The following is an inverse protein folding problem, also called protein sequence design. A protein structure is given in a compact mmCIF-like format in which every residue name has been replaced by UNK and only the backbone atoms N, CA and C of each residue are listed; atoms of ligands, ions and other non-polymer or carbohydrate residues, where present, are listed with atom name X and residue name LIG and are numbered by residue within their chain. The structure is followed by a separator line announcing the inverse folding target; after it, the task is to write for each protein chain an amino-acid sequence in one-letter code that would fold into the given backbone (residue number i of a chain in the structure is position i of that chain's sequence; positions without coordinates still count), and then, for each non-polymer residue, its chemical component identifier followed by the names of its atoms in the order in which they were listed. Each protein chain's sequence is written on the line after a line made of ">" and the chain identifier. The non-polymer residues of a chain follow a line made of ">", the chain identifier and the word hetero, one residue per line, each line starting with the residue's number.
data_IF_675001434238
#
_entry.id   IF_675001434238
#
_cell.length_a   1.000
_cell.length_b   1.000
_cell.length_c   1.000
_cell.angle_alpha   90.00
_cell.angle_beta   90.00
_cell.angle_gamma   90.00
#
_symmetry.space_group_name_H-M   'P 1'
#
loop_
_entity.id
_entity.type
_entity.pdbx_description
1 polymer ?
#
# COMPACT_ATOMS: atom_id res chain seq x y z
N UNK A 1 -2.00 -25.99 13.30
CA UNK A 1 -1.38 -25.18 12.17
C UNK A 1 -0.69 -24.53 12.75
N UNK A 2 0.19 -24.21 11.63
CA UNK A 2 1.67 -22.72 11.57
C UNK A 2 0.59 -21.68 12.04
N UNK A 3 1.24 -21.06 13.08
CA UNK A 3 0.86 -19.65 13.66
C UNK A 3 1.24 -18.80 12.91
N UNK A 4 2.60 -18.62 12.33
CA UNK A 4 2.86 -17.57 11.72
C UNK A 4 3.30 -17.80 10.50
N UNK A 5 2.72 -17.55 8.96
CA UNK A 5 3.16 -18.08 7.77
C UNK A 5 4.45 -16.86 7.36
N UNK A 6 4.74 -17.48 6.52
CA UNK A 6 5.96 -16.66 5.37
C UNK A 6 5.23 -16.16 4.04
N UNK A 7 6.06 -15.66 3.17
CA UNK A 7 5.82 -15.42 1.95
C UNK A 7 5.76 -16.72 1.27
N UNK A 8 6.50 -17.39 1.80
CA UNK A 8 6.53 -18.86 0.97
C UNK A 8 5.67 -19.54 1.15
N UNK A 9 4.71 -19.22 1.95
CA UNK A 9 3.50 -20.86 2.10
C UNK A 9 2.09 -19.98 1.75
N UNK A 10 2.21 -18.58 1.11
CA UNK A 10 1.60 -18.25 0.42
C UNK A 10 0.98 -19.18 -0.95
N UNK A 11 -0.49 -19.71 -0.91
CA UNK A 11 -1.12 -20.05 -1.82
C UNK A 11 -1.16 -19.67 -3.15
N UNK A 12 -0.09 -19.06 -3.82
CA UNK A 12 -0.44 -18.39 -5.37
C UNK A 12 -0.36 -20.02 -6.15
N UNK A 13 -0.81 -19.37 -7.50
CA UNK A 13 -1.06 -20.23 -8.31
C UNK A 13 0.13 -19.48 -9.42
N UNK A 14 0.31 -20.81 -10.73
CA UNK A 14 1.46 -20.62 -11.64
C UNK A 14 1.16 -19.35 -12.43
N UNK A 15 0.34 -18.59 -12.38
CA UNK A 15 0.10 -17.28 -12.87
C UNK A 15 0.50 -16.03 -11.73
N UNK A 16 1.33 -16.64 -10.60
CA UNK A 16 1.97 -15.12 -9.66
C UNK A 16 3.09 -15.50 -10.27
N UNK A 17 4.11 -14.09 -10.66
CA UNK A 17 5.51 -13.88 -10.62
C UNK A 17 5.59 -13.40 -9.89
N UNK A 18 6.70 -13.45 -8.18
CA UNK A 18 7.06 -12.73 -7.64
C UNK A 18 8.68 -12.20 -7.77
N UNK A 19 8.27 -10.74 -7.23
CA UNK A 19 9.75 -9.68 -7.25
C UNK A 19 9.90 -9.11 -6.01
N UNK A 20 11.05 -8.83 -5.62
CA UNK A 20 11.34 -8.42 -4.79
C UNK A 20 11.08 -6.86 -4.98
N UNK A 21 11.14 -5.62 -4.49
CA UNK A 21 10.68 -4.61 -4.21
C UNK A 21 12.19 -3.88 -4.61
N UNK A 22 13.16 -4.50 -4.01
CA UNK A 22 14.40 -3.76 -4.06
C UNK A 22 15.30 -4.32 -5.24
N UNK A 23 14.97 -5.04 -5.86
CA UNK A 23 15.08 -4.97 -7.29
C UNK A 23 14.67 -4.65 -8.12
N UNK A 24 13.57 -3.77 -7.75
CA UNK A 24 13.23 -3.08 -9.01
C UNK A 24 13.54 -1.63 -8.61
N UNK A 25 13.20 -1.43 -7.00
CA UNK A 25 13.64 0.24 -6.67
C UNK A 25 14.79 0.53 -7.26
N UNK A 26 16.04 -0.59 -7.08
CA UNK A 26 17.69 -0.48 -7.43
C UNK A 26 17.78 -0.59 -7.99
N UNK A 27 16.80 -1.22 -9.37
CA UNK A 27 17.20 -1.42 -10.99
C UNK A 27 17.71 -0.44 -11.85
N UNK A 28 19.15 -0.58 -12.15
CA UNK A 28 19.88 0.67 -12.95
C UNK A 28 19.41 0.89 -14.04
N UNK A 29 18.49 0.09 -14.30
CA UNK A 29 17.80 0.26 -15.49
C UNK A 29 16.90 1.75 -15.28
N UNK A 30 16.23 1.51 -14.30
CA UNK A 30 14.88 2.00 -14.15
C UNK A 30 15.63 3.57 -13.61
N UNK A 31 16.96 3.93 -13.49
CA UNK A 31 17.75 5.27 -13.12
C UNK A 31 17.32 6.39 -14.61
N UNK A 32 16.95 5.88 -15.93
CA UNK A 32 16.85 6.50 -17.30
C UNK A 32 15.21 6.16 -17.33
N UNK A 33 14.14 5.58 -16.56
CA UNK A 33 12.69 5.70 -16.72
C UNK A 33 11.69 6.63 -15.70
N UNK A 34 13.16 6.66 -14.49
CA UNK A 34 12.07 7.90 -13.51
C UNK A 34 11.76 9.18 -14.33
N UNK A 35 12.98 9.27 -15.38
CA UNK A 35 12.63 10.73 -16.16
C UNK A 35 11.33 10.79 -17.19
N UNK A 36 10.62 9.52 -16.99
CA UNK A 36 9.20 9.55 -18.02
C UNK A 36 8.33 9.17 -17.27
N UNK A 37 8.18 8.81 -15.88
CA UNK A 37 7.39 8.36 -15.34
C UNK A 37 6.67 9.90 -14.49
N UNK A 38 6.50 10.83 -14.75
CA UNK A 38 6.25 11.87 -14.24
C UNK A 38 4.51 11.70 -15.84
N UNK A 39 4.59 11.30 -16.52
CA UNK A 39 3.66 11.28 -17.59
C UNK A 39 2.93 9.53 -17.46
N UNK A 40 3.26 9.13 -16.51
CA UNK A 40 2.61 7.36 -16.67
C UNK A 40 0.97 7.60 -16.63
N UNK A 41 0.27 8.56 -16.09
CA UNK A 41 -1.51 8.21 -16.30
C UNK A 41 -1.85 10.06 -16.97
N UNK A 42 -0.70 10.26 -17.96
CA UNK A 42 -1.33 11.02 -18.75
C UNK A 42 -1.60 10.54 -19.96
N UNK A 43 -3.19 10.90 -20.55
CA UNK A 43 -3.73 10.44 -21.61
C UNK A 43 -3.30 10.37 -23.03
N UNK A 44 -2.14 11.20 -22.95
CA UNK A 44 -1.12 12.13 -24.03
C UNK A 44 0.16 10.66 -24.28
N UNK A 45 0.71 9.75 -23.12
CA UNK A 45 1.72 9.16 -23.41
C UNK A 45 1.37 7.87 -23.62
N UNK A 46 2.09 7.61 -24.70
CA UNK A 46 2.14 6.33 -25.36
C UNK A 46 2.16 5.05 -24.31
N UNK A 47 3.07 5.01 -23.04
CA UNK A 47 3.23 4.22 -22.11
C UNK A 47 1.52 4.16 -21.21
N UNK A 48 1.47 4.86 -20.77
CA UNK A 48 -0.06 5.13 -20.10
C UNK A 48 -0.85 4.22 -19.59
N UNK A 49 -1.24 3.58 -21.18
CA UNK A 49 -2.58 2.04 -20.74
C UNK A 49 -1.86 1.00 -19.94
N UNK A 50 -0.50 0.58 -20.17
CA UNK A 50 0.32 -0.39 -19.77
C UNK A 50 0.24 0.45 -18.28
N UNK A 51 0.82 1.35 -18.04
CA UNK A 51 1.25 1.81 -16.71
C UNK A 51 0.12 2.00 -15.63
N UNK A 52 -1.13 2.13 -16.09
CA UNK A 52 -2.34 1.73 -15.66
C UNK A 52 -3.20 0.62 -15.17
N UNK A 53 -2.88 -0.46 -16.68
CA UNK A 53 -3.26 -1.70 -16.23
C UNK A 53 -2.00 -2.16 -15.01
N UNK A 54 -0.64 -2.00 -15.71
CA UNK A 54 -0.19 -2.55 -13.93
C UNK A 54 -0.21 -1.96 -13.01
N UNK A 55 -0.62 -1.11 -12.49
CA UNK A 55 -1.12 -0.29 -11.16
C UNK A 55 -2.20 -1.05 -11.03
N UNK A 56 -3.11 -0.75 -11.61
CA UNK A 56 -4.80 -1.84 -11.84
C UNK A 56 -4.30 -3.08 -10.77
N UNK A 57 -3.36 -4.15 -11.57
CA UNK A 57 -2.98 -5.27 -11.02
C UNK A 57 -2.26 -4.73 -9.77
N UNK A 58 -1.57 -3.83 -9.59
CA UNK A 58 -0.92 -3.91 -8.34
C UNK A 58 -1.88 -3.96 -6.97
N UNK A 59 -2.94 -3.33 -7.49
CA UNK A 59 -3.89 -2.87 -6.54
C UNK A 59 -4.62 -4.19 -6.33
N UNK A 60 -5.05 -4.90 -7.43
CA UNK A 60 -5.47 -6.27 -7.41
C UNK A 60 -4.96 -7.23 -6.35
N UNK A 61 -3.56 -7.25 -6.56
CA UNK A 61 -2.64 -7.93 -5.51
C UNK A 61 -2.66 -7.41 -4.23
N UNK A 62 -2.52 -6.08 -3.97
CA UNK A 62 -2.46 -5.36 -2.59
C UNK A 62 -4.16 -6.07 -2.14
N UNK A 63 -5.01 -5.92 -2.26
CA UNK A 63 -6.49 -6.83 -1.89
C UNK A 63 -6.09 -7.83 -1.27
N UNK A 64 -5.58 -9.05 -2.27
CA UNK A 64 -5.73 -10.38 -1.84
C UNK A 64 -4.50 -10.31 -0.75
N UNK A 65 -3.22 -9.32 -0.49
CA UNK A 65 -2.48 -9.70 0.85
C UNK A 65 -3.57 -8.76 1.71
N UNK A 66 -3.98 -7.61 1.51
CA UNK A 66 -4.88 -6.93 2.77
C UNK A 66 -6.28 -8.16 3.24
N UNK A 67 -6.73 -8.75 2.41
CA UNK A 67 -7.56 -10.27 2.89
C UNK A 67 -6.95 -10.43 3.38
N UNK A 68 -6.04 -11.39 3.38
CA UNK A 68 -4.70 -12.06 3.84
C UNK A 68 -4.84 -11.76 5.45
N UNK A 69 -4.54 -10.61 5.52
CA UNK A 69 -3.38 -9.97 6.46
C UNK A 69 -4.41 -9.25 7.75
N UNK A 70 -5.86 -9.52 7.73
CA UNK A 70 -6.61 -8.74 8.11
C UNK A 70 -7.42 -10.08 8.75
N UNK A 71 -7.70 -10.92 7.78
CA UNK A 71 -8.09 -12.37 8.46
C UNK A 71 -7.21 -13.50 9.28
N UNK A 72 -5.57 -12.89 9.21
CA UNK A 72 -4.88 -13.46 10.09
C UNK A 72 -4.36 -12.47 11.31
N UNK A 73 -4.80 -11.38 11.08
CA UNK A 73 -4.90 -10.51 12.30
C UNK A 73 -6.54 -10.99 13.04
N UNK A 74 -7.21 -11.52 12.52
CA UNK A 74 -8.08 -12.58 13.49
C UNK A 74 -8.27 -13.60 13.73
N UNK A 75 -7.35 -14.18 13.54
CA UNK A 75 -6.85 -15.81 13.87
C UNK A 75 -5.23 -15.84 14.58
N UNK A 76 -4.50 -14.75 14.37
CA UNK A 76 -3.08 -15.06 14.96
C UNK A 76 -3.47 -14.72 16.52
N UNK A 77 -4.45 -14.10 16.68
CA UNK A 77 -4.18 -13.44 18.26
C UNK A 77 -4.83 -13.68 19.18
N UNK A 78 -4.88 -13.74 20.38
CA UNK A 78 -6.14 -14.18 21.42
C UNK A 78 -7.04 -13.16 21.91
N UNK A 79 -8.09 -13.59 21.71
CA UNK A 79 -8.74 -12.62 23.02
C UNK A 79 -8.45 -11.75 24.41
N UNK A 80 -7.81 -10.82 24.56
CA UNK A 80 -7.61 -10.35 25.57
C UNK A 80 -7.06 -9.61 26.48
N UNK A 81 -6.50 -9.35 27.29
CA UNK A 81 -6.21 -7.46 27.73
C UNK A 81 -4.61 -7.78 28.05
N UNK A 82 -4.58 -8.75 27.64
CA UNK A 82 -2.42 -9.05 27.49
C UNK A 82 -1.76 -8.09 26.75
N UNK A 83 -0.47 -7.80 26.33
CA UNK A 83 0.25 -7.19 25.64
C UNK A 83 0.35 -7.58 24.13
N UNK A 84 0.24 -8.91 24.35
CA UNK A 84 0.31 -10.09 22.99
C UNK A 84 -1.42 -10.44 22.71
N UNK A 85 -2.10 -9.79 23.07
CA UNK A 85 -3.53 -10.28 22.93
C UNK A 85 -4.63 -9.05 22.43
N UNK A 86 -5.98 -9.56 21.76
CA UNK A 86 -6.28 -7.87 21.15
C UNK A 86 -7.78 -7.98 21.65
N UNK A 87 -8.32 -6.80 21.85
CA UNK A 87 -9.56 -6.94 21.92
C UNK A 87 -10.96 -7.58 21.16
N UNK A 88 -12.07 -7.73 21.84
CA UNK A 88 -12.84 -8.67 20.68
C UNK A 88 -13.70 -7.57 19.92
N UNK A 89 -13.65 -6.37 20.09
CA UNK A 89 -13.76 -5.54 19.33
C UNK A 89 -13.03 -5.09 17.80
N UNK A 90 -11.84 -5.56 18.08
CA UNK A 90 -10.80 -5.35 16.93
C UNK A 90 -10.83 -6.61 16.30
N UNK A 91 -11.01 -7.54 17.06
CA UNK A 91 -11.29 -9.02 16.35
C UNK A 91 -12.27 -8.75 14.80
N UNK A 92 -13.23 -7.94 15.68
CA UNK A 92 -14.69 -7.99 14.43
C UNK A 92 -14.74 -7.08 13.68
N UNK A 93 -13.47 -5.78 14.17
CA UNK A 93 -13.76 -4.93 13.32
C UNK A 93 -12.47 -5.51 11.85
N UNK A 94 -11.79 -6.15 12.03
CA UNK A 94 -10.72 -6.77 11.07
C UNK A 94 -11.70 -8.10 10.48
N UNK A 95 -12.64 -8.81 10.80
CA UNK A 95 -13.78 -9.50 10.39
C UNK A 95 -14.03 -8.90 9.30
N UNK A 96 -14.71 -7.72 9.42
CA UNK A 96 -15.02 -6.58 8.79
C UNK A 96 -14.39 -6.38 7.45
N UNK A 97 -13.55 -5.90 8.22
CA UNK A 97 -12.40 -5.37 6.46
C UNK A 97 -11.89 -6.71 5.95
N UNK A 98 -11.91 -8.05 6.59
CA UNK A 98 -11.73 -9.45 5.73
C UNK A 98 -12.71 -9.60 4.40
N UNK A 99 -14.09 -9.26 4.77
CA UNK A 99 -15.28 -9.27 3.98
C UNK A 99 -14.79 -7.84 3.22
N UNK A 100 -14.93 -6.78 3.40
CA UNK A 100 -14.45 -5.52 2.57
C UNK A 100 -13.59 -5.80 1.35
N UNK A 101 -12.25 -6.65 1.92
CA UNK A 101 -10.96 -6.70 1.16
C UNK A 101 -11.21 -7.82 0.26
N UNK A 102 -12.40 -8.97 0.51
CA UNK A 102 -12.47 -9.97 -0.36
C UNK A 102 -13.57 -9.94 -1.79
N UNK A 103 -14.42 -8.52 -0.99
CA UNK A 103 -15.50 -7.85 -2.23
C UNK A 103 -14.39 -6.72 -3.23
N UNK A 104 -13.37 -6.18 -2.20
CA UNK A 104 -12.25 -5.92 -2.97
C UNK A 104 -11.42 -6.64 -4.12
N UNK A 105 -11.16 -7.29 -3.70
CA UNK A 105 -10.39 -8.63 -4.60
C UNK A 105 -11.34 -8.89 -6.03
N UNK A 106 -13.11 -9.23 -6.06
CA UNK A 106 -13.89 -9.46 -7.04
C UNK A 106 -14.12 -8.17 -7.80
N UNK A 107 -14.00 -6.69 -6.87
CA UNK A 107 -13.73 -5.81 -7.99
C UNK A 107 -12.59 -5.58 -9.05
N UNK A 108 -11.62 -5.86 -8.38
CA UNK A 108 -10.69 -5.37 -9.00
C UNK A 108 -10.04 -6.38 -9.95
N UNK A 109 -10.57 -7.80 -9.54
CA UNK A 109 -10.42 -8.81 -11.15
C UNK A 109 -11.05 -8.33 -12.00
N UNK A 110 -12.44 -7.73 -11.54
CA UNK A 110 -13.39 -7.16 -12.80
C UNK A 110 -13.24 -6.16 -13.36
N UNK A 111 -12.35 -4.99 -12.97
CA UNK A 111 -11.69 -3.69 -13.60
C UNK A 111 -10.59 -4.08 -14.12
N UNK A 112 -9.70 -5.07 -13.70
CA UNK A 112 -8.41 -5.90 -14.67
C UNK A 112 -8.91 -6.38 -15.86
N UNK A 113 -10.46 -7.16 -15.89
CA UNK A 113 -11.14 -7.86 -17.26
C UNK A 113 -11.19 -6.61 -18.32
N UNK A 114 -12.07 -5.27 -17.07
CA UNK A 114 -12.71 -4.08 -18.08
C UNK A 114 -11.32 -3.46 -19.12
N UNK A 115 -10.42 -3.16 -17.99
CA UNK A 115 -9.26 -2.54 -19.08
C UNK A 115 -8.60 -3.94 -19.23
N UNK A 116 -8.57 -4.34 -20.06
CA UNK A 116 -8.18 -5.66 -20.96
C UNK A 116 -6.68 -6.43 -20.01
N UNK A 117 -6.92 -6.74 -18.97
CA UNK A 117 -5.83 -7.34 -18.53
C UNK A 117 -6.31 -8.38 -17.65
N UNK A 118 -5.60 -9.76 -17.67
CA UNK A 118 -5.24 -11.09 -16.74
C UNK A 118 -4.53 -10.97 -15.28
N UNK A 119 -5.12 -11.77 -14.86
CA UNK A 119 -4.53 -12.07 -13.52
C UNK A 119 -3.47 -12.76 -13.85
N UNK A 120 -2.65 -12.00 -13.14
CA UNK A 120 -0.82 -12.63 -13.61
C UNK A 120 0.02 -11.98 -14.70
N UNK A 121 -0.92 -11.18 -15.22
CA UNK A 121 -0.04 -10.58 -16.50
C UNK A 121 1.35 -9.71 -16.43
N UNK A 122 0.56 -8.81 -15.18
CA UNK A 122 2.09 -7.98 -14.22
C UNK A 122 2.54 -9.21 -12.74
N UNK A 123 4.18 -8.96 -12.27
CA UNK A 123 4.68 -9.43 -11.28
C UNK A 123 3.77 -8.94 -10.11
N UNK A 124 3.90 -9.49 -9.18
CA UNK A 124 4.00 -9.07 -7.59
C UNK A 124 4.57 -9.23 -6.84
N UNK A 125 4.61 -8.04 -5.46
CA UNK A 125 5.36 -8.41 -4.82
C UNK A 125 4.48 -8.28 -3.17
N UNK A 126 5.03 -8.94 -2.06
CA UNK A 126 4.44 -9.25 -0.88
C UNK A 126 4.94 -8.47 -0.14
N UNK A 127 5.31 -7.26 -0.07
CA UNK A 127 5.64 -6.33 1.35
C UNK A 127 4.49 -6.46 2.36
N UNK A 128 3.05 -6.46 1.72
CA UNK A 128 2.09 -5.62 2.65
C UNK A 128 1.77 -7.12 3.29
N UNK A 129 1.94 -8.42 2.94
CA UNK A 129 1.36 -9.64 3.83
C UNK A 129 2.78 -9.86 4.72
N UNK A 130 4.02 -9.12 4.29
CA UNK A 130 5.39 -9.18 5.43
C UNK A 130 4.35 -8.56 6.13
N UNK A 131 4.49 -7.26 6.45
CA UNK A 131 3.85 -6.16 7.37
C UNK A 131 3.02 -7.19 8.29
N UNK A 132 1.69 -7.86 7.53
CA UNK A 132 0.75 -8.34 8.18
C UNK A 132 1.16 -9.05 8.56
N UNK A 133 2.56 -10.25 8.68
CA UNK A 133 2.74 -11.22 9.38
C UNK A 133 3.94 -10.51 10.89
N UNK A 134 3.93 -9.47 10.99
CA UNK A 134 4.95 -8.87 12.54
C UNK A 134 4.10 -9.63 13.50
N UNK A 135 4.84 -10.07 14.56
CA UNK A 135 3.92 -11.01 15.72
C UNK A 135 3.70 -10.10 16.57
N UNK A 136 3.93 -8.50 16.99
CA UNK A 136 3.13 -7.57 17.62
C UNK A 136 2.06 -7.03 17.01
N UNK A 137 0.69 -7.17 17.61
CA UNK A 137 -0.39 -6.74 17.08
C UNK A 137 -0.87 -5.29 16.63
N UNK A 138 0.16 -4.37 17.68
CA UNK A 138 -0.01 -3.07 17.45
C UNK A 138 1.09 -2.66 16.39
N UNK A 139 2.07 -3.20 16.06
CA UNK A 139 2.79 -3.26 15.45
C UNK A 139 2.20 -3.48 13.71
N UNK A 140 1.59 -4.70 13.92
CA UNK A 140 1.24 -5.36 12.66
C UNK A 140 -0.03 -4.50 12.10
N UNK A 141 -1.12 -4.00 12.74
CA UNK A 141 -1.84 -3.13 12.61
C UNK A 141 -1.38 -1.66 12.56
N UNK A 142 -0.42 -1.23 12.92
CA UNK A 142 0.29 0.16 12.20
C UNK A 142 0.63 0.17 11.01
N UNK A 143 1.83 -0.95 10.97
CA UNK A 143 2.08 -1.61 9.54
C UNK A 143 1.04 -1.37 8.40
N UNK A 144 0.17 -2.24 8.60
CA UNK A 144 -0.96 -2.64 7.69
C UNK A 144 -1.80 -1.41 7.56
N UNK A 145 -2.78 -1.52 8.52
CA UNK A 145 -3.80 -0.51 8.46
C UNK A 145 -3.74 1.21 8.19
N UNK A 146 -2.73 1.91 8.88
CA UNK A 146 -2.02 3.13 8.88
C UNK A 146 -1.02 3.19 7.54
N UNK A 147 0.06 2.36 7.51
CA UNK A 147 0.76 2.81 6.56
C UNK A 147 0.51 1.81 5.25
N UNK A 148 0.14 1.14 4.97
CA UNK A 148 0.04 0.47 3.55
C UNK A 148 -1.51 0.44 3.21
N UNK A 149 -2.83 0.85 4.04
CA UNK A 149 -3.90 1.15 3.72
C UNK A 149 -4.24 2.58 3.45
N UNK A 150 -3.21 3.31 4.54
CA UNK A 150 -3.04 4.66 3.91
C UNK A 150 -2.38 5.04 2.64
N UNK A 151 -1.45 4.20 2.06
CA UNK A 151 -1.37 4.06 0.77
C UNK A 151 -2.27 3.73 -0.20
N UNK A 152 -3.34 2.76 0.36
CA UNK A 152 -4.44 2.24 -0.99
C UNK A 152 -5.40 3.61 -1.15
N UNK A 153 -5.55 4.72 0.13
CA UNK A 153 -6.17 5.42 0.10
C UNK A 153 -5.57 6.22 -1.31
N UNK A 154 -3.98 6.73 -1.62
CA UNK A 154 -3.65 7.47 -2.42
C UNK A 154 -4.06 6.59 -3.75
N UNK A 155 -3.25 5.37 -3.84
CA UNK A 155 -3.87 4.66 -5.39
C UNK A 155 -5.34 4.83 -5.58
N UNK A 156 -5.95 4.80 -4.64
CA UNK A 156 -7.44 4.18 -5.67
C UNK A 156 -8.03 5.94 -5.55
N UNK A 157 -7.53 6.69 -5.37
CA UNK A 157 -7.55 8.37 -5.47
C UNK A 157 -7.07 8.51 -6.46
N UNK A 158 -5.93 8.16 -7.01
CA UNK A 158 -5.18 8.26 -8.62
C UNK A 158 -6.01 7.74 -9.75
N UNK A 159 -6.64 6.33 -9.38
CA UNK A 159 -6.83 5.23 -10.49
C UNK A 159 -8.67 6.02 -10.53
N UNK A 160 -9.20 6.46 -9.59
CA UNK A 160 -10.63 7.25 -8.93
C UNK A 160 -10.45 8.44 -10.25
N UNK A 161 -9.13 9.40 -10.09
CA UNK A 161 -8.95 10.62 -11.14
C UNK A 161 -9.09 10.54 -12.33
N UNK A 162 -7.85 9.19 -12.74
CA UNK A 162 -7.83 8.55 -14.11
C UNK A 162 -9.06 8.45 -14.98
N UNK A 163 -9.89 7.36 -14.26
CA UNK A 163 -11.10 7.47 -14.47
C UNK A 163 -12.11 8.53 -15.20
N UNK A 164 -11.70 9.75 -13.90
CA UNK A 164 -12.81 10.62 -14.36
C UNK A 164 -12.00 11.35 -15.76
N UNK A 165 -10.39 11.25 -15.72
CA UNK A 165 -9.96 12.06 -16.43
C UNK A 165 -9.98 11.36 -18.10
N UNK A 166 -10.38 9.62 -18.34
CA UNK A 166 -10.68 8.94 -19.71
C UNK A 166 -11.68 8.63 -19.97
N UNK A 167 -12.48 9.48 -19.53
CA UNK A 167 -14.16 9.24 -19.29
C UNK A 167 -14.54 7.92 -19.29
N UNK A 168 -14.07 7.27 -18.34
CA UNK A 168 -14.40 5.75 -17.60
C UNK A 168 -15.11 5.59 -16.52
N UNK A 169 -16.74 5.55 -16.49
CA UNK A 169 -17.56 5.76 -15.57
C UNK A 169 -17.25 4.38 -14.44
N UNK A 170 -17.11 3.52 -15.20
CA UNK A 170 -16.62 2.09 -14.31
C UNK A 170 -15.79 2.26 -13.35
N UNK A 171 -14.68 2.45 -13.61
CA UNK A 171 -13.04 3.20 -13.39
C UNK A 171 -14.01 3.17 -11.85
N UNK A 172 -13.93 4.78 -12.63
CA UNK A 172 -14.14 5.73 -11.81
C UNK A 172 -15.42 5.28 -9.88
N UNK A 173 -16.18 5.02 -10.55
CA UNK A 173 -17.40 4.28 -9.68
C UNK A 173 -16.55 3.08 -8.97
N UNK A 174 -16.08 2.26 -9.17
CA UNK A 174 -15.52 1.07 -8.67
C UNK A 174 -14.41 1.53 -7.56
N UNK A 175 -13.43 2.53 -8.03
CA UNK A 175 -12.06 3.08 -7.15
C UNK A 175 -12.93 4.20 -6.17
N UNK A 176 -13.65 5.07 -6.43
CA UNK A 176 -14.08 5.58 -5.39
C UNK A 176 -15.39 5.16 -4.22
N UNK A 177 -15.96 4.01 -4.75
CA UNK A 177 -16.02 2.72 -4.31
C UNK A 177 -15.57 2.16 -2.91
N UNK A 178 -14.65 1.80 -3.88
CA UNK A 178 -13.09 1.06 -2.29
C UNK A 178 -12.52 1.85 -1.51
N UNK A 179 -12.53 3.00 -2.19
CA UNK A 179 -11.72 4.30 -1.36
C UNK A 179 -12.52 4.63 -0.65
N UNK A 180 -14.08 4.88 -0.35
CA UNK A 180 -14.64 4.79 0.78
C UNK A 180 -14.65 4.09 1.67
N UNK A 181 -14.36 2.39 1.50
CA UNK A 181 -13.96 1.42 2.59
C UNK A 181 -12.55 1.63 2.70
N UNK A 182 -11.54 1.89 2.16
CA UNK A 182 -10.07 2.43 2.70
C UNK A 182 -10.11 3.60 3.92
N UNK A 183 -11.09 4.38 3.87
CA UNK A 183 -11.07 5.60 4.53
C UNK A 183 -11.72 5.04 6.28
N UNK A 184 -12.36 3.96 6.07
CA UNK A 184 -12.76 3.30 7.33
C UNK A 184 -12.03 2.47 7.78
N UNK A 185 -11.38 1.51 6.67
CA UNK A 185 -10.30 0.64 7.39
C UNK A 185 -8.87 1.55 7.70
N UNK A 186 -8.58 2.75 7.40
CA UNK A 186 -7.27 3.38 7.98
C UNK A 186 -7.59 4.30 9.12
N UNK A 187 -8.86 4.56 9.17
CA UNK A 187 -9.58 5.40 10.83
C UNK A 187 -9.72 4.10 11.74
N UNK A 188 -9.90 3.06 11.71
CA UNK A 188 -10.54 1.74 12.33
C UNK A 188 -8.67 2.00 12.93
N UNK A 189 -7.63 1.48 12.17
CA UNK A 189 -6.10 1.51 12.41
C UNK A 189 -5.80 2.83 13.31
N UNK A 190 -5.86 3.67 13.29
CA UNK A 190 -5.84 4.63 13.78
C UNK A 190 -6.68 4.98 15.10
N UNK A 191 -7.70 4.49 15.07
CA UNK A 191 -8.48 4.72 16.76
C UNK A 191 -7.95 3.12 17.67
N UNK A 192 -7.33 2.33 16.99
CA UNK A 192 -6.77 1.15 18.01
C UNK A 192 -5.60 1.13 17.97
N UNK A 193 -5.06 2.17 17.17
CA UNK A 193 -3.58 2.35 17.81
C UNK A 193 -3.69 3.23 18.86
N UNK A 194 -4.46 3.94 19.23
CA UNK A 194 -4.68 5.27 20.02
C UNK A 194 -5.01 4.43 21.18
N UNK A 195 -6.02 3.31 20.95
CA UNK A 195 -6.84 2.81 22.09
C UNK A 195 -6.22 1.52 22.65
N UNK A 196 -5.04 0.95 22.26
CA UNK A 196 -4.44 -0.25 22.70
C UNK A 196 -3.05 0.81 23.43
N UNK A 197 -2.29 1.54 22.95
CA UNK A 197 -1.63 2.15 23.36
C UNK A 197 -1.61 3.69 24.52
N UNK A 198 -3.40 3.66 24.76
CA UNK A 198 -3.46 4.57 25.53
C UNK A 198 -2.74 4.73 27.05
N UNK A 199 -2.23 3.80 27.58
CA UNK A 199 -0.91 3.64 28.97
C UNK A 199 0.23 3.51 28.42
N UNK A 200 0.96 3.50 26.82
CA UNK A 200 1.98 2.59 26.94
C UNK A 200 2.55 3.45 26.03
N UNK A 201 3.35 4.72 25.77
CA UNK A 201 4.06 5.66 25.14
C UNK A 201 4.46 5.04 24.48
N UNK A 202 5.68 4.17 25.14
CA UNK A 202 6.45 3.53 24.17
C UNK A 202 6.20 2.67 23.21
N UNK A 203 5.11 1.75 23.99
CA UNK A 203 4.41 1.20 22.60
C UNK A 203 4.03 1.52 21.21
N UNK A 204 3.33 3.28 21.83
CA UNK A 204 3.20 3.52 20.59
C UNK A 204 3.95 4.21 19.98
N UNK A 205 5.42 4.83 20.19
CA UNK A 205 6.32 5.39 20.00
C UNK A 205 6.93 4.43 18.92
N UNK A 206 7.44 3.11 19.35
CA UNK A 206 7.57 2.10 18.60
C UNK A 206 6.80 1.39 16.90
N UNK A 207 5.20 1.50 17.51
CA UNK A 207 4.61 1.44 16.34
C UNK A 207 4.26 2.62 15.43
N UNK A 208 4.70 3.92 15.78
CA UNK A 208 4.80 4.85 15.12
C UNK A 208 6.17 5.21 14.12
N UNK A 209 7.42 4.43 14.70
CA UNK A 209 8.73 4.19 14.22
C UNK A 209 9.12 2.97 13.25
N UNK A 210 7.81 1.92 13.44
CA UNK A 210 7.54 0.93 12.37
C UNK A 210 6.71 1.92 11.12
N UNK A 211 5.73 2.58 11.37
CA UNK A 211 4.70 3.20 10.47
C UNK A 211 5.43 3.91 9.42
N UNK A 212 6.90 4.84 9.80
CA UNK A 212 7.68 5.54 8.96
C UNK A 212 8.33 4.37 8.32
N UNK A 213 9.13 3.18 8.89
CA UNK A 213 9.97 2.30 7.76
C UNK A 213 8.99 2.33 6.72
N UNK A 214 7.87 1.38 7.04
CA UNK A 214 7.26 1.24 6.36
C UNK A 214 6.40 1.57 5.21
N UNK A 215 6.28 2.62 5.56
CA UNK A 215 5.73 4.37 4.62
C UNK A 215 7.09 4.80 3.84
N UNK A 216 8.15 4.93 4.19
CA UNK A 216 9.02 5.23 3.49
C UNK A 216 9.64 4.01 2.70
N UNK A 217 9.70 2.70 2.95
CA UNK A 217 9.82 1.61 1.73
C UNK A 217 8.53 1.84 0.49
N UNK A 218 7.53 1.87 1.00
CA UNK A 218 6.47 2.69 -0.07
C UNK A 218 6.23 3.64 -0.28
N UNK A 219 7.63 4.84 -0.95
CA UNK A 219 7.77 5.71 -1.63
C UNK A 219 8.16 5.42 -2.84
N UNK A 220 7.65 4.14 -2.83
CA UNK A 220 7.95 3.67 -4.41
C UNK A 220 9.38 4.72 -5.04
N UNK A 221 10.55 4.52 -4.29
CA UNK A 221 11.64 5.39 -5.26
C UNK A 221 11.35 6.76 -5.33
N UNK A 222 10.32 7.45 -5.02
CA UNK A 222 9.65 8.71 -5.76
C UNK A 222 8.70 9.10 -6.68
N UNK A 223 7.97 7.46 -6.91
CA UNK A 223 6.56 7.58 -7.20
C UNK A 223 5.46 8.18 -6.63
N UNK A 224 5.80 8.22 -5.58
CA UNK A 224 4.52 8.97 -4.63
C UNK A 224 5.11 10.28 -3.77
N UNK A 225 4.59 11.27 -3.87
CA UNK A 225 4.89 12.87 -3.11
C UNK A 225 4.13 13.38 -3.24
N UNK A 226 4.52 15.18 -3.33
CA UNK A 226 3.29 16.22 -3.17
C UNK A 226 3.69 16.87 -4.65
N UNK A 227 4.82 16.56 -5.06
CA UNK A 227 5.51 17.53 -6.60
C UNK A 227 4.67 16.99 -7.42
N UNK A 228 4.18 17.91 -8.54
CA UNK A 228 3.01 17.35 -9.62
C UNK A 228 4.17 16.21 -10.29
N UNK A 229 5.41 16.06 -10.28
CA UNK A 229 5.63 15.40 -11.43
C UNK A 229 5.88 13.51 -10.63
N UNK A 230 5.19 13.82 -9.24
CA UNK A 230 4.87 12.49 -8.69
C UNK A 230 3.45 11.74 -9.51
N UNK A 231 3.61 10.95 -10.02
CA UNK A 231 2.54 10.10 -10.49
C UNK A 231 1.15 9.27 -9.16
N UNK A 232 1.66 9.71 -8.21
CA UNK A 232 1.17 8.68 -7.21
C UNK A 232 0.66 10.32 -6.38
N UNK A 233 -0.16 11.33 -5.66
CA UNK A 233 -0.58 12.17 -4.56
C UNK A 233 -0.88 11.91 -3.22
N UNK A 234 -0.44 12.11 -2.37
CA UNK A 234 -1.12 11.80 -1.27
C UNK A 234 -2.48 12.44 -1.12
N UNK A 235 -3.31 11.99 -0.88
CA UNK A 235 -4.77 11.39 -0.57
C UNK A 235 -5.19 12.68 0.28
N UNK A 236 -4.43 14.25 0.82
CA UNK A 236 -4.89 15.07 2.48
C UNK A 236 -6.07 14.82 2.63
N UNK A 237 -7.20 15.28 2.11
CA UNK A 237 -8.40 15.03 2.30
C UNK A 237 -9.10 13.68 2.82
N UNK A 238 -8.81 12.54 2.41
CA UNK A 238 -9.06 11.16 2.80
C UNK A 238 -8.11 10.43 3.72
N UNK A 239 -6.99 10.86 4.08
CA UNK A 239 -6.03 10.65 5.21
C UNK A 239 -6.82 11.25 6.36
N UNK A 240 -7.21 12.46 5.99
CA UNK A 240 -7.54 13.51 7.22
C UNK A 240 -9.10 12.86 7.48
N UNK A 241 -9.96 12.51 6.92
CA UNK A 241 -11.16 11.10 7.32
C UNK A 241 -10.92 10.02 8.14
N UNK A 242 -9.93 9.71 7.32
CA UNK A 242 -9.16 8.31 7.79
C UNK A 242 -8.34 8.63 9.18
N UNK A 243 -8.82 9.96 9.75
CA UNK A 243 -7.81 10.30 11.16
C UNK A 243 -6.69 10.76 11.48
N UNK A 244 -5.43 10.90 10.76
CA UNK A 244 -4.55 11.54 10.30
C UNK A 244 -4.97 13.28 10.69
N UNK A 245 -3.87 13.92 11.42
CA UNK A 245 -3.63 15.09 12.03
C UNK A 245 -2.68 15.76 10.59
N UNK A 246 -2.95 16.73 10.35
CA UNK A 246 -2.34 17.45 9.15
C UNK A 246 -0.65 17.94 9.47
N UNK A 247 -0.34 17.65 10.61
CA UNK A 247 0.85 17.15 11.47
C UNK A 247 1.79 15.70 10.83
N UNK A 248 0.64 14.73 10.94
CA UNK A 248 1.41 13.36 10.64
C UNK A 248 1.28 13.52 8.92
N UNK A 249 0.59 14.09 8.47
CA UNK A 249 0.45 14.33 6.78
C UNK A 249 1.44 14.87 6.44
N UNK A 250 1.87 15.80 7.19
CA UNK A 250 3.33 16.64 6.93
C UNK A 250 4.51 15.67 7.16
N UNK A 251 4.33 15.24 8.48
CA UNK A 251 5.55 14.06 8.27
C UNK A 251 5.64 12.81 7.26
N UNK A 252 4.32 12.49 6.80
CA UNK A 252 4.57 11.62 5.32
C UNK A 252 5.26 12.36 4.67
N UNK A 253 4.84 13.30 4.18
CA UNK A 253 5.46 14.41 3.09
C UNK A 253 6.87 14.23 3.20
N UNK A 254 7.48 14.91 4.21
CA UNK A 254 8.69 14.43 4.25
C UNK A 254 9.63 13.73 4.31
N UNK A 255 8.94 12.46 4.48
CA UNK A 255 9.65 11.23 4.95
C UNK A 255 9.64 10.51 3.58
N UNK A 256 8.63 11.15 2.66
CA UNK A 256 8.68 10.17 1.12
C UNK A 256 9.40 10.95 -0.21
N UNK A 257 9.95 12.64 0.27
CA UNK A 257 10.92 12.98 0.09
C UNK A 257 12.10 12.75 0.21
N UNK A 258 12.29 12.50 1.58
CA UNK A 258 13.83 11.84 2.17
C UNK A 258 14.29 10.80 1.30
N UNK A 259 13.06 9.92 1.27
CA UNK A 259 12.78 8.31 0.27
C UNK A 259 13.53 8.81 -1.39
N UNK A 260 12.78 9.56 -1.60
CA UNK A 260 12.90 10.09 -2.88
C UNK A 260 14.51 10.22 -3.73
N UNK A 261 15.00 11.52 -2.24
CA UNK A 261 16.19 12.09 -2.34
C UNK A 261 17.22 10.64 -2.04
N UNK A 262 17.08 9.80 -1.41
CA UNK A 262 18.03 8.42 -0.72
C UNK A 262 17.77 7.87 -2.80
N UNK A 263 16.87 7.24 -3.09
CA UNK A 263 16.73 6.66 -4.33
C UNK A 263 17.74 7.20 -5.55
N UNK A 264 17.29 8.57 -5.42
CA UNK A 264 17.97 9.59 -7.15
C UNK A 264 19.50 9.29 -6.36
N UNK A 265 20.10 9.85 -4.88
CA UNK A 265 21.36 9.47 -5.12
C UNK A 265 22.10 7.89 -5.08
N UNK A 266 21.54 6.90 -4.88
CA UNK A 266 22.05 5.53 -5.32
C UNK A 266 21.91 5.69 -6.71
N UNK A 267 21.08 6.33 -7.87
CA UNK A 267 21.24 5.74 -8.88
C UNK A 267 21.82 6.91 -9.94
N UNK A 268 22.38 8.29 -8.76
CA UNK A 268 23.33 8.35 -9.38
C UNK A 268 24.75 7.73 -9.06
N UNK A 269 24.82 7.11 -7.98
CA UNK A 269 26.31 6.90 -7.45
C UNK A 269 26.44 5.27 -8.62
N UNK A 270 25.37 4.59 -9.11
CA UNK A 270 25.10 3.48 -9.76
C UNK A 270 25.45 3.59 -11.14
N UNK A 271 25.19 4.44 -11.36
CA UNK A 271 25.47 5.57 -13.40
C UNK A 271 26.87 5.59 -13.53
N UNK A 272 27.66 6.36 -11.81
CA UNK A 272 28.90 7.03 -12.23
C UNK A 272 29.63 5.72 -12.26
N UNK A 273 29.16 4.85 -11.74
CA UNK A 273 29.87 3.48 -11.52
C UNK A 273 30.04 2.49 -13.09
N UNK A 274 29.07 2.59 -13.07
CA UNK A 274 28.64 1.92 -14.80
C UNK A 274 29.43 2.43 -16.11
N UNK A 275 29.62 4.03 -15.74
CA UNK A 275 30.28 4.69 -16.77
C UNK A 275 32.03 4.76 -16.54
N UNK A 276 32.50 4.49 -15.57
CA UNK A 276 33.92 4.12 -15.03
C UNK A 276 34.65 2.88 -15.27
N UNK A 277 33.53 1.73 -15.52
CA UNK A 277 34.28 0.35 -16.61
C UNK A 277 34.37 -0.03 -17.53
#
# INVERSE_FOLDING_TARGET
>A
MKRMLSVDDLARDKRFERIRIEDVVFDPRNANAQRRQGAAFSPKDVDSPDAARSLMHGIFVGEIQALEGAGRTCYDFETGKGSDQIPFELKLDMARQCWDEARHCEISIKLNEHMGSEIGEFAEQTMLFEAACNADPVLRLTGVNRALEGLAIDVFNTMRDFGSMTADPVLYFCEDWMLADEVTHVKMGSDWLRRLTANDKERQKQALDFQRTVDKLFSFGGLRGENEENPIHLARKFRQLAGFSEAEITDLVDVAAEAQAEAEAFAAAASTAATAG
#
